data_IF_120451408021
#
_entry.id   IF_120451408021
#
_cell.length_a   1.000
_cell.length_b   1.000
_cell.length_c   1.000
_cell.angle_alpha   90.00
_cell.angle_beta   90.00
_cell.angle_gamma   90.00
#
_symmetry.space_group_name_H-M   'P 1'
#
loop_
_entity.id
_entity.type
_entity.pdbx_description
1 polymer ?
#
# COMPACT_ATOMS: atom_id res chain seq x y z
N UNK A 1 -90.84 97.25 109.64
CA UNK A 1 -90.30 96.72 108.07
C UNK A 1 -89.43 97.89 108.02
N UNK A 2 -89.43 99.33 108.62
CA UNK A 2 -88.32 99.93 108.17
C UNK A 2 -87.12 100.19 108.97
N UNK A 3 -87.55 99.75 109.71
CA UNK A 3 -86.00 99.46 110.86
C UNK A 3 -85.02 98.88 110.29
N UNK A 4 -85.38 97.61 110.03
CA UNK A 4 -84.97 96.45 109.42
C UNK A 4 -84.11 96.96 107.99
N UNK A 5 -84.47 97.68 107.58
CA UNK A 5 -84.13 97.96 105.93
C UNK A 5 -82.93 99.25 106.04
N UNK A 6 -82.92 100.06 107.22
CA UNK A 6 -82.60 100.76 107.16
C UNK A 6 -80.91 100.32 107.74
N UNK A 7 -80.55 99.53 108.88
CA UNK A 7 -79.71 98.67 109.30
C UNK A 7 -78.58 98.04 108.13
N UNK A 8 -79.93 97.09 106.98
CA UNK A 8 -79.07 96.41 106.31
C UNK A 8 -78.20 97.82 104.90
N UNK A 9 -78.98 98.61 104.76
CA UNK A 9 -78.97 99.70 103.80
C UNK A 9 -77.32 100.23 104.58
N UNK A 10 -77.65 100.42 106.00
CA UNK A 10 -75.91 101.41 106.45
C UNK A 10 -74.66 99.92 106.80
N UNK A 11 -74.88 98.17 106.98
CA UNK A 11 -74.13 97.79 106.87
C UNK A 11 -73.58 97.19 105.41
N UNK A 12 -74.57 97.36 104.52
CA UNK A 12 -74.43 97.81 103.26
C UNK A 12 -73.19 98.34 102.62
N UNK A 13 -73.35 99.95 103.11
CA UNK A 13 -72.49 101.03 102.73
C UNK A 13 -71.35 100.82 103.39
N UNK A 14 -71.24 100.31 105.00
CA UNK A 14 -70.11 100.24 105.11
C UNK A 14 -69.21 98.59 104.69
N UNK A 15 -70.06 97.80 104.29
CA UNK A 15 -69.17 96.85 103.34
C UNK A 15 -68.73 97.14 102.04
N UNK A 16 -69.66 97.99 101.61
CA UNK A 16 -69.01 98.54 100.17
C UNK A 16 -68.07 99.26 100.21
N UNK A 17 -67.92 100.37 101.60
CA UNK A 17 -66.80 101.10 102.03
C UNK A 17 -65.04 100.23 102.64
N UNK A 18 -65.69 99.47 103.31
CA UNK A 18 -64.92 98.30 103.46
C UNK A 18 -63.86 97.68 102.22
N UNK A 19 -64.77 97.05 100.83
CA UNK A 19 -64.26 96.59 99.54
C UNK A 19 -63.47 97.85 98.88
N UNK A 20 -63.84 99.12 99.26
CA UNK A 20 -62.92 99.99 98.47
C UNK A 20 -61.86 100.06 99.43
N UNK A 21 -62.16 100.19 100.38
CA UNK A 21 -60.57 100.15 100.90
C UNK A 21 -59.55 99.13 100.80
N UNK A 22 -59.88 98.00 100.26
CA UNK A 22 -59.43 96.69 100.31
C UNK A 22 -58.93 96.40 98.94
N UNK A 23 -59.36 96.95 97.86
CA UNK A 23 -59.36 97.33 96.60
C UNK A 23 -57.85 98.04 96.18
N UNK A 24 -57.88 99.23 97.41
CA UNK A 24 -56.91 100.63 96.87
C UNK A 24 -55.79 99.77 97.68
N UNK A 25 -55.95 98.90 98.19
CA UNK A 25 -54.81 98.21 98.70
C UNK A 25 -54.15 97.26 98.51
N UNK A 26 -55.16 96.36 97.26
CA UNK A 26 -54.48 95.21 96.42
C UNK A 26 -53.70 96.15 95.28
N UNK A 27 -54.17 97.25 94.73
CA UNK A 27 -53.69 98.40 93.74
C UNK A 27 -52.32 98.56 94.11
N UNK A 28 -52.38 98.99 95.26
CA UNK A 28 -50.97 99.57 95.93
C UNK A 28 -49.56 98.34 95.73
N UNK A 29 -49.81 97.65 96.52
CA UNK A 29 -49.55 95.85 96.33
C UNK A 29 -49.20 95.51 94.64
N UNK A 30 -50.23 95.69 94.45
CA UNK A 30 -49.67 95.37 92.88
C UNK A 30 -48.90 96.81 91.86
N UNK A 31 -48.91 97.63 92.27
CA UNK A 31 -47.59 98.67 92.22
C UNK A 31 -46.37 98.16 92.62
N UNK A 32 -46.24 97.73 93.77
CA UNK A 32 -44.90 97.83 94.27
C UNK A 32 -44.51 96.66 94.03
N UNK A 33 -45.14 95.57 93.48
CA UNK A 33 -44.67 94.46 93.24
C UNK A 33 -43.86 94.51 91.78
N UNK A 34 -44.80 95.47 90.64
CA UNK A 34 -44.20 95.89 89.41
C UNK A 34 -43.08 97.19 89.33
N UNK A 35 -42.94 97.33 90.91
CA UNK A 35 -41.85 98.65 90.32
C UNK A 35 -40.55 97.41 91.27
N UNK A 36 -40.84 96.83 91.71
CA UNK A 36 -39.64 95.42 92.07
C UNK A 36 -39.29 94.70 91.02
N UNK A 37 -40.38 94.68 90.11
CA UNK A 37 -39.51 93.69 89.13
C UNK A 37 -38.80 94.57 88.11
N UNK A 38 -39.73 95.78 88.27
CA UNK A 38 -39.18 97.03 87.10
C UNK A 38 -37.79 97.23 87.45
N UNK A 39 -37.23 97.32 88.80
CA UNK A 39 -35.58 97.50 89.81
C UNK A 39 -34.83 96.41 89.07
N UNK A 40 -35.46 94.82 89.02
CA UNK A 40 -34.74 93.81 89.27
C UNK A 40 -34.20 93.71 87.40
N UNK A 41 -35.42 94.00 86.79
CA UNK A 41 -35.00 94.25 85.13
C UNK A 41 -33.85 95.05 85.00
N UNK A 42 -34.10 95.82 85.55
CA UNK A 42 -33.19 97.80 85.18
C UNK A 42 -31.76 96.73 85.86
N UNK A 43 -31.80 96.44 86.94
CA UNK A 43 -30.39 96.24 87.73
C UNK A 43 -29.80 94.71 86.57
N UNK A 44 -30.24 93.79 86.16
CA UNK A 44 -29.53 92.88 85.25
C UNK A 44 -29.61 93.16 83.98
N UNK A 45 -29.84 94.38 83.50
CA UNK A 45 -29.36 94.95 82.49
C UNK A 45 -28.57 96.34 82.99
N UNK A 46 -28.25 96.88 83.80
CA UNK A 46 -27.17 97.65 84.24
C UNK A 46 -26.26 96.92 84.83
N UNK A 47 -26.22 96.03 85.11
CA UNK A 47 -25.03 95.18 85.67
C UNK A 47 -23.85 95.35 84.88
N UNK A 48 -22.99 96.38 84.55
CA UNK A 48 -22.24 96.42 83.47
C UNK A 48 -20.87 95.51 83.24
N UNK A 49 -20.69 94.22 83.89
CA UNK A 49 -19.98 93.16 83.97
C UNK A 49 -20.21 91.97 83.04
N UNK A 50 -21.24 91.59 82.59
CA UNK A 50 -21.24 90.20 82.38
C UNK A 50 -22.18 89.78 81.20
N UNK A 51 -22.38 90.84 80.14
CA UNK A 51 -23.06 90.22 78.46
C UNK A 51 -21.77 89.88 77.61
N UNK A 52 -20.96 90.94 77.77
CA UNK A 52 -19.65 90.75 76.59
C UNK A 52 -18.61 89.30 77.21
N UNK A 53 -18.57 89.20 77.87
CA UNK A 53 -17.55 87.98 78.63
C UNK A 53 -18.32 86.30 77.92
N UNK A 54 -19.78 86.35 78.30
CA UNK A 54 -20.56 85.57 78.04
C UNK A 54 -20.46 84.93 76.48
N UNK A 55 -20.51 85.96 75.48
CA UNK A 55 -20.66 86.00 73.91
C UNK A 55 -18.93 85.90 73.51
N UNK A 56 -17.87 86.54 74.34
CA UNK A 56 -16.81 85.91 74.17
C UNK A 56 -16.58 84.92 74.50
N UNK A 57 -16.68 83.99 75.21
CA UNK A 57 -16.53 82.81 75.99
C UNK A 57 -16.69 81.85 74.52
N UNK A 58 -18.33 82.01 74.08
CA UNK A 58 -19.09 81.39 73.28
C UNK A 58 -17.93 81.04 72.19
N UNK A 59 -17.51 82.55 71.70
CA UNK A 59 -16.38 82.64 70.52
C UNK A 59 -15.25 81.69 70.20
N UNK A 60 -14.92 82.11 71.50
CA UNK A 60 -13.75 81.24 71.93
C UNK A 60 -13.70 79.71 71.94
N UNK A 61 -15.06 79.38 72.09
CA UNK A 61 -15.31 78.27 72.28
C UNK A 61 -15.23 77.70 70.33
N UNK A 62 -16.40 78.16 70.24
CA UNK A 62 -16.23 78.26 68.85
C UNK A 62 -15.38 77.94 67.78
N UNK A 63 -14.98 78.93 67.93
CA UNK A 63 -13.26 79.15 67.66
C UNK A 63 -12.47 77.66 67.89
N UNK A 64 -12.05 77.43 68.61
CA UNK A 64 -11.21 76.06 69.34
C UNK A 64 -11.88 75.16 68.83
N UNK A 65 -13.30 74.97 68.91
CA UNK A 65 -14.08 73.79 67.95
C UNK A 65 -13.63 73.73 66.54
N UNK A 66 -13.82 73.98 65.88
CA UNK A 66 -13.31 74.85 64.45
C UNK A 66 -11.91 74.73 64.44
N UNK A 67 -10.79 75.51 65.27
CA UNK A 67 -9.35 75.21 64.69
C UNK A 67 -9.04 73.34 65.27
N UNK A 68 -10.01 72.74 66.07
CA UNK A 68 -9.90 71.34 66.49
C UNK A 68 -10.31 70.24 65.41
N UNK A 69 -11.43 70.90 64.82
CA UNK A 69 -12.28 70.36 63.97
C UNK A 69 -11.24 70.22 62.70
N UNK A 70 -10.76 71.61 61.91
CA UNK A 70 -9.51 71.41 61.15
C UNK A 70 -8.48 70.58 61.45
N UNK A 71 -7.54 70.75 62.42
CA UNK A 71 -6.96 70.46 62.88
C UNK A 71 -6.76 68.00 63.20
N UNK A 72 -8.18 68.28 63.24
CA UNK A 72 -8.25 66.66 63.16
C UNK A 72 -8.89 66.00 61.69
N UNK A 73 -9.33 67.10 60.54
CA UNK A 73 -9.33 67.07 59.40
C UNK A 73 -8.06 66.86 58.54
N UNK A 74 -7.22 67.83 59.07
CA UNK A 74 -5.75 67.65 58.48
C UNK A 74 -4.73 66.64 58.95
N UNK A 75 -5.00 65.86 60.35
CA UNK A 75 -4.34 65.01 60.56
C UNK A 75 -4.91 63.37 59.94
N UNK A 76 -6.44 63.42 59.20
CA UNK A 76 -7.27 62.18 58.69
C UNK A 76 -6.75 62.17 57.46
N UNK A 77 -6.69 63.87 56.89
CA UNK A 77 -6.29 63.82 55.62
C UNK A 77 -4.57 63.35 55.31
N UNK A 78 -3.76 63.56 55.94
CA UNK A 78 -2.78 62.82 56.40
C UNK A 78 -2.57 61.52 56.43
N UNK A 79 -3.12 61.15 57.52
CA UNK A 79 -2.99 59.31 57.47
C UNK A 79 -3.90 59.00 56.43
N UNK A 80 -4.80 59.35 56.01
CA UNK A 80 -5.26 58.80 54.53
C UNK A 80 -4.42 58.69 53.21
N UNK A 81 -3.15 60.39 53.14
CA UNK A 81 -2.41 60.10 52.12
C UNK A 81 -1.26 59.11 52.57
N UNK A 82 -1.22 58.78 54.00
CA UNK A 82 0.31 58.03 53.96
C UNK A 82 -1.01 56.44 53.83
N UNK A 83 -1.69 56.05 53.94
CA UNK A 83 -2.36 54.89 53.31
C UNK A 83 -2.11 54.68 51.77
N UNK A 84 -2.64 55.61 51.15
CA UNK A 84 -2.59 55.71 49.68
C UNK A 84 -0.97 55.48 49.15
N UNK A 85 -0.42 56.35 49.73
CA UNK A 85 1.28 56.22 49.71
C UNK A 85 1.60 54.55 50.05
N UNK A 86 1.37 53.88 50.98
CA UNK A 86 1.33 52.90 51.21
C UNK A 86 0.86 51.70 50.17
N UNK A 87 -0.37 51.86 49.92
CA UNK A 87 -0.71 50.63 48.98
C UNK A 87 -0.39 50.83 47.55
N UNK A 88 -0.02 52.28 47.43
CA UNK A 88 0.73 52.61 46.01
C UNK A 88 1.80 52.04 46.15
N UNK A 89 2.54 51.99 46.98
CA UNK A 89 3.68 51.18 47.27
C UNK A 89 3.61 49.61 47.23
N UNK A 90 2.66 49.00 47.37
CA UNK A 90 2.63 47.45 47.72
C UNK A 90 1.91 47.11 46.05
N UNK A 91 1.14 47.60 45.71
CA UNK A 91 0.41 47.49 44.21
C UNK A 91 1.75 47.96 43.24
N UNK A 92 2.68 48.35 43.59
CA UNK A 92 3.20 48.71 42.43
C UNK A 92 5.03 47.71 42.79
N UNK A 93 5.14 47.16 43.62
CA UNK A 93 5.43 45.95 44.53
C UNK A 93 5.20 44.26 43.53
N UNK A 94 3.92 44.56 43.99
CA UNK A 94 2.95 43.22 43.14
C UNK A 94 2.69 43.30 41.73
N UNK A 95 2.67 44.75 41.26
CA UNK A 95 3.00 44.27 39.80
C UNK A 95 4.70 44.09 39.42
N UNK A 96 5.45 44.32 40.19
CA UNK A 96 7.41 43.65 39.93
C UNK A 96 6.93 41.99 40.25
N UNK A 97 6.68 41.69 40.87
CA UNK A 97 7.00 40.28 41.62
C UNK A 97 5.54 39.69 40.33
N UNK A 98 4.40 39.89 39.85
CA UNK A 98 3.79 39.37 38.92
C UNK A 98 4.30 39.56 37.36
N UNK A 99 5.22 40.64 37.07
CA UNK A 99 5.72 40.43 36.01
C UNK A 99 7.12 39.74 35.59
N UNK A 100 7.58 39.27 37.13
CA UNK A 100 8.75 38.11 36.80
C UNK A 100 8.22 37.32 37.15
N UNK A 101 7.11 36.75 37.30
CA UNK A 101 6.18 35.66 37.54
C UNK A 101 5.47 34.82 35.99
N UNK A 102 5.40 36.25 35.15
CA UNK A 102 4.88 36.27 34.09
C UNK A 102 6.12 35.76 33.44
N UNK A 103 7.34 35.90 33.06
CA UNK A 103 8.49 36.14 32.74
C UNK A 103 8.91 34.68 32.79
N UNK A 104 8.93 34.62 33.76
CA UNK A 104 9.38 32.96 34.44
C UNK A 104 8.68 32.13 34.07
N UNK A 105 7.70 32.10 33.73
CA UNK A 105 6.37 31.18 33.29
C UNK A 105 6.49 31.02 31.87
N UNK A 106 6.84 32.54 31.02
CA UNK A 106 7.10 32.54 29.44
C UNK A 106 8.53 31.65 29.21
N UNK A 107 9.37 31.90 30.17
CA UNK A 107 10.64 31.27 29.92
C UNK A 107 10.37 29.72 30.04
N UNK A 108 9.97 29.11 30.93
CA UNK A 108 9.40 27.71 30.92
C UNK A 108 8.44 27.21 30.03
N UNK A 109 7.51 28.00 29.53
CA UNK A 109 6.54 27.56 28.41
C UNK A 109 7.87 27.31 26.85
N UNK A 110 9.00 28.34 26.72
CA UNK A 110 9.67 28.41 25.75
C UNK A 110 10.50 27.26 25.58
N UNK A 111 11.27 26.86 26.97
CA UNK A 111 11.87 25.39 27.26
C UNK A 111 10.90 24.11 26.64
N UNK A 112 9.90 24.40 27.19
CA UNK A 112 8.78 22.95 27.11
C UNK A 112 8.62 22.62 25.56
N UNK A 113 8.35 24.00 25.32
CA UNK A 113 8.34 23.81 23.50
C UNK A 113 9.48 23.48 22.75
N UNK A 114 10.38 24.05 22.91
CA UNK A 114 12.17 23.84 22.70
C UNK A 114 12.42 21.67 22.86
N UNK A 115 11.93 21.91 24.01
CA UNK A 115 11.71 20.19 24.47
C UNK A 115 11.47 19.11 23.63
N UNK A 116 10.25 19.53 23.27
CA UNK A 116 8.77 18.66 22.69
C UNK A 116 9.34 18.75 20.78
N UNK A 117 9.85 19.88 20.41
CA UNK A 117 10.84 20.51 19.02
C UNK A 117 11.66 18.74 19.09
N UNK A 118 12.46 18.88 19.98
CA UNK A 118 13.44 18.34 19.97
C UNK A 118 13.42 16.34 19.96
N UNK A 119 12.15 16.35 20.56
CA UNK A 119 12.04 14.90 21.11
C UNK A 119 10.86 14.71 19.68
N UNK A 120 10.11 15.68 18.91
CA UNK A 120 9.66 15.42 17.58
C UNK A 120 10.87 15.20 16.72
N UNK A 121 11.99 15.83 16.82
CA UNK A 121 12.79 15.68 15.37
C UNK A 121 13.60 14.16 15.86
N UNK A 122 13.78 13.78 16.93
CA UNK A 122 14.39 12.61 17.41
C UNK A 122 13.48 11.21 16.69
N UNK A 123 12.11 11.81 16.99
CA UNK A 123 11.23 10.27 16.94
C UNK A 123 11.01 10.89 14.93
N UNK A 124 10.74 11.53 14.64
CA UNK A 124 10.90 11.93 13.13
C UNK A 124 12.36 10.80 12.58
N UNK A 125 13.35 11.41 12.87
CA UNK A 125 14.92 10.40 12.40
C UNK A 125 14.32 8.91 13.11
N UNK A 126 14.87 8.85 14.08
CA UNK A 126 14.13 7.29 14.35
C UNK A 126 13.35 6.50 13.00
N UNK A 127 11.75 7.49 12.98
CA UNK A 127 11.31 6.59 11.83
C UNK A 127 11.51 6.60 10.41
N UNK A 128 12.68 7.53 10.19
CA UNK A 128 13.31 7.48 8.86
C UNK A 128 14.07 6.45 8.70
N UNK A 129 15.24 6.05 9.73
CA UNK A 129 16.31 4.92 10.01
C UNK A 129 15.52 3.46 9.85
N UNK A 130 13.90 3.59 10.37
CA UNK A 130 13.41 2.12 10.59
C UNK A 130 12.58 2.38 9.19
N UNK A 131 12.13 3.14 8.12
CA UNK A 131 11.82 2.76 6.75
C UNK A 131 13.16 2.57 6.00
N UNK A 132 14.13 3.41 6.01
CA UNK A 132 15.33 2.81 5.11
C UNK A 132 15.70 2.07 5.49
N UNK A 133 15.77 1.06 6.98
CA UNK A 133 16.40 -0.85 6.86
C UNK A 133 14.68 -1.44 6.17
N UNK A 134 13.65 -1.06 6.42
CA UNK A 134 12.70 -1.92 5.56
C UNK A 134 12.84 -2.18 4.53
N UNK A 135 13.23 -0.55 3.50
CA UNK A 135 13.43 -0.51 2.13
C UNK A 135 14.55 -1.15 1.81
N UNK A 136 15.43 -1.15 2.56
CA UNK A 136 16.97 -1.92 2.19
C UNK A 136 16.80 -3.50 2.73
N UNK A 137 16.32 -3.92 3.31
CA UNK A 137 15.87 -5.65 3.74
C UNK A 137 14.76 -5.62 2.66
N UNK A 138 13.82 -5.28 2.20
CA UNK A 138 13.02 -5.36 1.25
C UNK A 138 13.57 -5.45 -0.05
N UNK A 139 14.37 -4.47 -0.65
CA UNK A 139 15.20 -4.59 -1.40
C UNK A 139 16.51 -5.57 -1.89
N UNK A 140 16.65 -6.01 -0.85
CA UNK A 140 17.72 -7.44 -0.35
C UNK A 140 16.66 -8.40 -0.66
N UNK A 141 16.11 -8.40 0.14
CA UNK A 141 14.71 -9.78 -0.48
C UNK A 141 14.15 -10.41 -1.91
N UNK A 142 14.25 -9.12 -2.28
CA UNK A 142 13.81 -9.19 -4.02
C UNK A 142 14.82 -9.21 -5.05
N UNK A 143 15.98 -8.36 -4.68
CA UNK A 143 17.30 -8.78 -5.01
C UNK A 143 17.82 -10.25 -5.14
N UNK A 144 17.99 -10.79 -4.38
CA UNK A 144 18.07 -12.39 -3.86
C UNK A 144 16.81 -13.34 -4.46
N UNK A 145 15.34 -13.35 -4.64
CA UNK A 145 14.48 -13.86 -4.74
C UNK A 145 14.82 -13.87 -6.55
N UNK A 146 15.21 -12.51 -7.23
CA UNK A 146 15.66 -12.15 -8.41
C UNK A 146 16.93 -13.02 -9.50
N UNK A 147 17.61 -13.26 -8.73
CA UNK A 147 19.02 -13.87 -8.34
C UNK A 147 18.70 -15.66 -8.74
N UNK A 148 17.96 -15.63 -7.36
CA UNK A 148 17.86 -17.47 -7.20
C UNK A 148 16.56 -18.00 -8.38
N UNK A 149 15.76 -17.34 -8.78
CA UNK A 149 15.65 -16.79 -10.10
C UNK A 149 15.83 -17.15 -11.63
N UNK A 150 16.76 -16.31 -11.77
CA UNK A 150 17.78 -16.83 -12.60
C UNK A 150 18.93 -17.30 -12.95
N UNK A 151 19.38 -17.94 -11.66
CA UNK A 151 20.38 -19.08 -11.46
C UNK A 151 19.25 -20.56 -11.74
N UNK A 152 17.85 -20.83 -11.09
CA UNK A 152 17.36 -21.62 -11.59
C UNK A 152 16.44 -21.93 -13.35
N UNK A 153 16.85 -20.60 -13.82
CA UNK A 153 16.34 -20.80 -15.44
C UNK A 153 17.48 -21.00 -16.24
N UNK A 154 18.37 -20.58 -15.81
CA UNK A 154 20.06 -20.72 -16.30
C UNK A 154 20.35 -22.12 -16.43
N UNK A 155 20.18 -22.98 -15.09
CA UNK A 155 20.12 -24.54 -14.29
C UNK A 155 19.26 -25.04 -15.47
N UNK A 156 18.16 -24.80 -15.80
CA UNK A 156 16.97 -25.70 -16.58
C UNK A 156 17.51 -25.83 -17.73
N UNK A 157 18.24 -24.10 -18.28
CA UNK A 157 18.40 -23.98 -20.18
C UNK A 157 19.91 -25.09 -20.00
N UNK A 158 20.57 -25.22 -18.94
CA UNK A 158 21.63 -26.01 -19.02
C UNK A 158 21.36 -27.75 -19.30
N UNK A 159 20.35 -27.92 -18.38
CA UNK A 159 19.82 -29.70 -18.45
C UNK A 159 19.89 -29.36 -19.81
N UNK A 160 18.41 -28.59 -20.04
CA UNK A 160 17.89 -29.11 -21.35
C UNK A 160 19.04 -28.80 -22.76
N UNK A 161 19.86 -28.20 -22.90
CA UNK A 161 20.97 -28.23 -23.29
C UNK A 161 21.84 -29.84 -23.60
N UNK A 162 21.98 -29.87 -22.19
CA UNK A 162 22.66 -31.58 -21.88
C UNK A 162 21.20 -32.83 -22.72
N UNK A 163 20.41 -32.84 -22.40
CA UNK A 163 19.37 -33.31 -22.45
C UNK A 163 19.21 -33.96 -24.33
N UNK A 164 19.40 -32.49 -25.01
CA UNK A 164 19.60 -31.86 -26.64
C UNK A 164 20.67 -33.51 -26.59
N UNK A 165 21.48 -32.48 -26.09
CA UNK A 165 23.03 -33.46 -26.73
C UNK A 165 23.52 -35.10 -26.44
N UNK A 166 22.70 -35.16 -25.16
CA UNK A 166 22.49 -36.76 -25.16
C UNK A 166 21.93 -37.57 -26.03
N UNK A 167 20.42 -36.80 -26.48
CA UNK A 167 19.73 -37.47 -27.68
C UNK A 167 20.46 -37.86 -29.07
N UNK A 168 21.13 -35.90 -29.54
CA UNK A 168 22.48 -36.36 -30.58
C UNK A 168 23.12 -37.05 -30.40
N UNK A 169 23.85 -37.25 -29.41
CA UNK A 169 24.84 -38.51 -29.34
C UNK A 169 24.01 -39.88 -29.51
N UNK A 170 23.57 -40.26 -28.83
CA UNK A 170 22.39 -41.44 -28.96
C UNK A 170 22.11 -41.68 -30.54
N UNK A 171 21.42 -40.53 -30.71
CA UNK A 171 21.34 -41.13 -32.64
C UNK A 171 22.72 -41.12 -33.38
N UNK A 172 24.06 -40.31 -33.32
CA UNK A 172 25.19 -40.23 -33.66
C UNK A 172 25.64 -41.99 -33.33
N UNK A 173 25.12 -42.19 -32.21
CA UNK A 173 26.16 -43.94 -31.84
C UNK A 173 25.10 -44.77 -32.67
N UNK A 174 23.74 -44.91 -32.75
CA UNK A 174 22.80 -45.93 -33.68
C UNK A 174 23.35 -45.26 -35.33
N UNK A 175 23.14 -44.33 -35.30
CA UNK A 175 23.67 -44.15 -37.04
C UNK A 175 25.20 -44.90 -37.24
N UNK A 176 26.14 -44.84 -36.25
CA UNK A 176 27.04 -45.46 -36.55
C UNK A 176 27.32 -46.94 -36.06
N UNK A 177 26.17 -47.55 -35.40
CA UNK A 177 25.57 -48.45 -35.48
C UNK A 177 25.22 -49.08 -36.70
N UNK A 178 24.27 -48.56 -37.18
CA UNK A 178 23.66 -49.04 -38.74
C UNK A 178 24.45 -48.99 -39.55
N UNK A 179 25.42 -48.02 -39.79
CA UNK A 179 26.39 -48.03 -40.81
C UNK A 179 27.90 -49.59 -40.81
N UNK A 180 27.71 -49.67 -39.67
CA UNK A 180 28.60 -50.37 -39.53
C UNK A 180 28.11 -51.82 -39.93
N UNK A 181 26.61 -52.19 -39.59
CA UNK A 181 26.08 -53.34 -40.21
C UNK A 181 25.88 -53.49 -41.61
N UNK A 182 25.63 -52.20 -42.07
CA UNK A 182 25.43 -52.00 -43.68
C UNK A 182 27.04 -52.27 -44.03
N UNK A 183 27.68 -51.74 -43.61
CA UNK A 183 29.63 -52.35 -44.42
C UNK A 183 29.59 -53.62 -44.16
N UNK A 184 29.53 -54.26 -43.24
CA UNK A 184 29.85 -55.42 -42.77
C UNK A 184 28.28 -56.82 -43.48
N UNK A 185 27.23 -56.18 -44.03
CA UNK A 185 26.55 -56.77 -44.83
C UNK A 185 27.11 -56.84 -46.53
N UNK A 186 27.64 -55.52 -46.72
CA UNK A 186 28.20 -55.11 -48.33
C UNK A 186 29.52 -56.22 -48.27
N UNK A 187 30.02 -56.28 -46.98
CA UNK A 187 31.34 -56.69 -46.94
C UNK A 187 31.32 -58.08 -47.17
N UNK A 188 30.09 -58.96 -46.64
CA UNK A 188 29.78 -60.36 -46.71
C UNK A 188 29.53 -60.54 -48.61
N UNK A 189 28.46 -59.71 -48.66
CA UNK A 189 28.12 -59.80 -50.59
C UNK A 189 29.09 -59.95 -51.20
N UNK A 190 30.04 -58.93 -51.05
CA UNK A 190 31.23 -59.11 -51.78
C UNK A 190 31.92 -60.78 -52.05
N UNK A 191 32.40 -60.95 -50.41
CA UNK A 191 32.85 -61.94 -50.46
C UNK A 191 31.64 -63.08 -50.69
N UNK A 192 30.51 -63.28 -50.15
CA UNK A 192 29.66 -64.53 -50.97
C UNK A 192 30.34 -64.67 -52.47
N UNK A 193 29.89 -63.33 -53.27
CA UNK A 193 30.53 -63.31 -54.89
C UNK A 193 31.18 -63.78 -55.38
N UNK A 194 32.30 -63.16 -54.12
CA UNK A 194 34.16 -64.00 -54.19
C UNK A 194 34.20 -65.18 -54.05
N UNK A 195 33.54 -65.98 -53.03
CA UNK A 195 33.32 -67.53 -53.30
C UNK A 195 32.65 -68.17 -54.00
N UNK A 196 31.69 -68.04 -54.45
CA UNK A 196 30.38 -67.94 -55.34
C UNK A 196 31.49 -68.40 -57.00
N UNK A 197 32.09 -67.48 -56.98
CA UNK A 197 33.25 -67.02 -58.84
C UNK A 197 34.19 -67.58 -58.40
N UNK A 198 34.73 -68.17 -56.94
CA UNK A 198 35.77 -69.17 -57.30
C UNK A 198 35.60 -70.40 -57.28
N UNK A 199 34.32 -70.81 -56.59
CA UNK A 199 33.18 -72.46 -56.74
C UNK A 199 33.21 -72.68 -57.88
N UNK A 200 32.37 -71.35 -58.76
CA UNK A 200 32.35 -71.83 -60.46
C UNK A 200 33.76 -71.71 -61.28
N UNK A 201 35.33 -71.26 -60.91
CA UNK A 201 36.29 -71.38 -61.52
C UNK A 201 37.15 -72.99 -61.44
N UNK A 202 36.53 -73.59 -59.99
CA UNK A 202 36.61 -74.87 -59.51
C UNK A 202 35.81 -75.98 -60.23
N UNK A 203 34.57 -75.66 -60.54
CA UNK A 203 33.58 -76.42 -61.00
C UNK A 203 33.94 -76.47 -63.24
N UNK A 204 34.26 -75.12 -63.25
CA UNK A 204 34.90 -75.05 -64.83
C UNK A 204 36.20 -75.70 -64.77
N UNK A 205 36.92 -75.83 -63.84
CA UNK A 205 38.48 -76.42 -63.98
C UNK A 205 37.98 -77.68 -64.12
N UNK A 206 37.28 -78.30 -62.97
CA UNK A 206 36.83 -79.85 -63.03
C UNK A 206 36.61 -80.44 -64.10
N UNK A 207 35.19 -79.52 -64.85
CA UNK A 207 34.83 -80.03 -66.23
C UNK A 207 35.81 -79.99 -67.44
N UNK A 208 36.74 -78.49 -67.41
CA UNK A 208 37.53 -79.38 -67.94
C UNK A 208 38.66 -80.02 -67.90
N UNK A 209 39.02 -80.38 -66.58
CA UNK A 209 39.82 -81.71 -66.82
C UNK A 209 39.36 -82.91 -66.71
N UNK A 210 37.91 -83.13 -66.68
CA UNK A 210 36.92 -84.40 -67.07
C UNK A 210 37.01 -84.48 -68.22
N UNK A 211 36.72 -83.01 -69.24
CA UNK A 211 36.46 -82.52 -70.58
C UNK A 211 37.87 -83.78 -71.12
N UNK A 212 39.21 -83.28 -70.93
CA UNK A 212 40.47 -83.53 -71.04
C UNK A 212 40.57 -85.16 -70.76
N UNK A 213 40.01 -85.74 -70.14
CA UNK A 213 40.23 -87.28 -69.46
C UNK A 213 39.28 -88.12 -70.75
N UNK A 214 38.04 -87.46 -70.97
CA UNK A 214 37.09 -87.74 -71.91
C UNK A 214 37.66 -87.74 -73.29
N UNK A 215 38.29 -86.60 -73.89
CA UNK A 215 38.65 -86.43 -74.94
C UNK A 215 39.86 -87.45 -75.18
N UNK A 216 41.30 -87.43 -73.82
CA UNK A 216 42.09 -88.40 -73.88
C UNK A 216 41.45 -90.06 -74.14
N UNK A 217 40.39 -90.55 -73.71
CA UNK A 217 39.60 -91.75 -73.65
C UNK A 217 39.35 -91.72 -74.92
N UNK A 218 38.51 -90.91 -76.00
CA UNK A 218 38.49 -90.68 -77.01
C UNK A 218 39.82 -90.72 -77.75
N UNK A 219 40.62 -90.09 -78.00
CA UNK A 219 41.98 -90.43 -78.49
C UNK A 219 42.53 -91.82 -78.22
N UNK A 220 42.31 -92.44 -77.02
CA UNK A 220 42.96 -93.77 -76.73
C UNK A 220 41.77 -95.15 -77.87
N UNK A 221 40.95 -94.32 -77.64
CA UNK A 221 39.58 -95.71 -78.56
C UNK A 221 40.27 -95.38 -80.17
N UNK A 222 40.77 -94.39 -80.75
CA UNK A 222 40.83 -93.81 -82.29
C UNK A 222 42.32 -94.58 -82.27
N UNK A 223 42.94 -94.47 -81.35
CA UNK A 223 44.47 -95.38 -81.11
C UNK A 223 44.49 -96.69 -81.39
N UNK A 224 43.35 -97.44 -80.70
CA UNK A 224 43.15 -98.85 -80.67
C UNK A 224 41.89 -99.00 -82.23
N UNK A 225 41.49 -98.47 -82.72
CA UNK A 225 40.90 -98.58 -83.80
C UNK A 225 42.16 -98.53 -85.13
N UNK A 226 43.09 -97.68 -85.25
CA UNK A 226 43.84 -97.52 -85.95
C UNK A 226 45.09 -98.72 -86.21
N UNK A 227 45.31 -98.75 -84.51
CA UNK A 227 46.18 -100.26 -84.91
C UNK A 227 45.13 -101.90 -84.82
N UNK A 228 44.50 -101.46 -84.56
CA UNK A 228 43.27 -102.90 -85.47
C UNK A 228 43.39 -102.69 -87.15
N UNK A 229 43.13 -101.34 -87.49
CA UNK A 229 43.41 -101.58 -89.16
C UNK A 229 44.99 -101.60 -89.62
N UNK A 230 46.11 -100.93 -88.99
CA UNK A 230 47.23 -101.18 -89.33
C UNK A 230 47.87 -102.87 -89.54
N UNK A 231 47.26 -103.65 -89.07
CA UNK A 231 47.65 -105.30 -89.08
C UNK A 231 46.64 -105.76 -89.98
N UNK A 232 46.49 -105.25 -91.04
CA UNK A 232 45.46 -105.52 -92.42
C UNK A 232 45.59 -105.05 -93.43
N UNK A 233 46.68 -103.87 -93.63
CA UNK A 233 46.96 -103.47 -94.05
C UNK A 233 48.83 -103.38 -94.80
N UNK A 234 49.68 -104.76 -94.60
CA UNK A 234 51.00 -104.27 -94.68
C UNK A 234 51.63 -105.68 -95.42
N UNK A 235 51.89 -105.28 -96.40
CA UNK A 235 51.65 -105.93 -97.83
C UNK A 235 50.76 -105.42 -98.91
N UNK A 236 50.71 -104.40 -100.38
CA UNK A 236 52.24 -104.43 -101.20
C UNK A 236 51.88 -103.05 -101.60
N UNK A 237 52.86 -102.12 -102.19
CA UNK A 237 53.13 -101.15 -101.58
C UNK A 237 52.99 -99.66 -102.37
N UNK A 238 52.92 -98.52 -101.96
CA UNK A 238 53.69 -97.29 -102.29
C UNK A 238 54.64 -97.35 -103.52
N UNK A 239 53.46 -96.86 -104.44
CA UNK A 239 54.32 -95.90 -105.56
C UNK A 239 53.34 -95.49 -106.48
N UNK A 240 52.87 -94.02 -106.09
CA UNK A 240 52.82 -92.72 -106.91
C UNK A 240 52.92 -91.70 -106.25
N UNK A 241 53.81 -90.85 -105.67
CA UNK A 241 53.99 -89.54 -106.29
C UNK A 241 52.86 -88.70 -105.66
N UNK A 242 53.24 -88.12 -104.76
CA UNK A 242 54.84 -86.77 -104.38
C UNK A 242 54.04 -85.90 -105.56
N UNK A 243 53.73 -84.99 -105.87
CA UNK A 243 53.34 -83.38 -105.91
C UNK A 243 52.05 -82.82 -105.56
N UNK A 244 51.79 -81.90 -104.41
CA UNK A 244 52.30 -80.68 -104.52
C UNK A 244 50.31 -79.76 -104.83
N UNK A 245 50.80 -78.33 -104.22
CA UNK A 245 49.87 -77.28 -104.42
C UNK A 245 48.60 -77.30 -104.32
N UNK A 246 48.10 -76.37 -103.17
CA UNK A 246 48.63 -74.96 -102.81
C UNK A 246 47.40 -74.30 -102.16
N UNK A 247 48.03 -72.94 -101.18
CA UNK A 247 46.66 -72.28 -101.02
C UNK A 247 45.86 -71.54 -100.04
N UNK A 248 47.36 -71.11 -99.61
CA UNK A 248 47.04 -69.80 -98.50
C UNK A 248 45.83 -68.76 -98.37
N UNK A 249 45.30 -68.32 -97.12
CA UNK A 249 44.27 -68.11 -97.01
C UNK A 249 44.11 -67.14 -95.52
N UNK A 250 45.48 -66.34 -95.80
CA UNK A 250 45.17 -64.95 -94.47
C UNK A 250 43.97 -64.25 -94.31
N UNK A 251 43.53 -63.95 -93.27
CA UNK A 251 42.55 -62.49 -92.79
C UNK A 251 42.78 -62.80 -91.33
N UNK A 252 42.61 -61.51 -90.05
CA UNK A 252 43.83 -60.37 -90.25
C UNK A 252 43.37 -60.40 -88.85
N UNK A 253 45.07 -59.19 -88.16
CA UNK A 253 44.92 -58.79 -87.07
C UNK A 253 44.57 -57.51 -87.09
N UNK A 254 43.84 -56.82 -86.11
CA UNK A 254 43.63 -55.36 -86.18
C UNK A 254 41.97 -54.89 -86.18
N UNK A 255 41.63 -54.35 -85.29
CA UNK A 255 42.06 -53.05 -84.22
C UNK A 255 41.52 -53.32 -83.17
N UNK A 256 41.15 -53.05 -81.82
CA UNK A 256 40.34 -52.26 -80.78
C UNK A 256 41.04 -51.08 -80.81
N UNK A 257 40.29 -49.88 -80.57
CA UNK A 257 39.50 -49.68 -79.23
C UNK A 257 38.24 -49.12 -79.60
N UNK A 258 37.22 -48.79 -79.00
CA UNK A 258 36.07 -47.80 -78.22
C UNK A 258 34.78 -48.25 -77.72
N UNK A 259 35.34 -48.26 -76.39
CA UNK A 259 34.30 -48.41 -75.33
C UNK A 259 34.39 -48.01 -74.27
N UNK A 260 34.37 -46.28 -74.18
CA UNK A 260 34.68 -45.59 -73.12
C UNK A 260 33.92 -44.03 -73.08
N UNK A 261 32.45 -43.82 -73.74
CA UNK A 261 32.29 -42.64 -73.86
C UNK A 261 30.84 -42.86 -72.95
N UNK A 262 30.73 -42.10 -72.07
CA UNK A 262 29.41 -42.37 -71.32
C UNK A 262 29.91 -42.62 -69.48
N UNK A 263 30.44 -42.41 -68.78
CA UNK A 263 29.32 -42.38 -67.50
C UNK A 263 29.74 -40.72 -67.18
N UNK A 264 29.14 -39.14 -67.44
CA UNK A 264 29.40 -38.32 -66.47
C UNK A 264 27.86 -37.84 -66.17
N UNK A 265 26.92 -38.58 -66.26
CA UNK A 265 24.98 -37.92 -66.30
C UNK A 265 24.76 -38.03 -65.01
N UNK A 266 25.04 -39.57 -64.24
CA UNK A 266 23.87 -39.89 -63.58
C UNK A 266 24.25 -39.41 -61.85
N UNK A 267 25.70 -38.71 -61.97
CA UNK A 267 26.14 -37.93 -60.58
C UNK A 267 26.10 -36.78 -60.80
N UNK A 268 26.01 -36.15 -61.49
CA UNK A 268 25.18 -34.22 -62.02
C UNK A 268 24.03 -34.79 -62.26
N UNK A 269 23.12 -35.37 -62.12
CA UNK A 269 21.75 -35.64 -62.16
C UNK A 269 21.55 -35.75 -60.48
N UNK A 270 22.03 -35.91 -59.72
CA UNK A 270 21.85 -36.95 -58.52
C UNK A 270 22.13 -35.88 -57.91
N UNK A 271 23.07 -34.70 -57.95
CA UNK A 271 23.99 -33.42 -57.29
C UNK A 271 22.12 -32.53 -57.74
N UNK A 272 21.53 -32.52 -58.67
CA UNK A 272 20.60 -31.59 -59.11
C UNK A 272 19.77 -31.57 -58.51
N UNK A 273 19.37 -33.37 -58.23
CA UNK A 273 18.42 -34.00 -57.82
C UNK A 273 18.56 -33.41 -55.80
N UNK A 274 19.06 -33.51 -55.30
CA UNK A 274 19.73 -33.40 -53.90
C UNK A 274 19.36 -31.61 -53.80
N UNK A 275 20.21 -30.64 -54.68
CA UNK A 275 19.53 -29.39 -54.88
C UNK A 275 18.40 -29.10 -55.41
N UNK A 276 17.73 -29.82 -55.66
CA UNK A 276 16.27 -29.34 -56.04
C UNK A 276 15.16 -29.83 -55.04
N UNK A 277 15.38 -31.10 -54.02
CA UNK A 277 15.12 -31.52 -52.92
C UNK A 277 15.74 -30.45 -51.58
N UNK A 278 16.91 -29.66 -51.27
CA UNK A 278 16.82 -28.86 -50.61
C UNK A 278 16.06 -27.21 -50.81
N UNK A 279 15.87 -27.31 -52.43
CA UNK A 279 15.57 -25.77 -52.01
C UNK A 279 13.90 -25.97 -51.97
N UNK A 280 12.87 -27.14 -51.78
CA UNK A 280 11.69 -27.60 -51.22
C UNK A 280 11.53 -27.70 -50.35
N UNK A 281 12.55 -27.86 -49.06
CA UNK A 281 12.81 -28.08 -47.74
C UNK A 281 12.51 -26.36 -47.43
N UNK A 282 13.32 -25.54 -48.13
CA UNK A 282 13.93 -24.13 -48.33
C UNK A 282 12.12 -23.71 -48.11
N UNK A 283 11.29 -23.89 -49.07
CA UNK A 283 10.34 -23.56 -49.28
C UNK A 283 9.62 -23.74 -47.80
N UNK A 284 9.47 -24.76 -47.51
CA UNK A 284 8.76 -25.47 -45.76
C UNK A 284 8.96 -24.41 -44.98
N UNK A 285 10.87 -23.89 -44.99
CA UNK A 285 11.34 -23.35 -43.79
C UNK A 285 10.80 -21.83 -44.09
N UNK A 286 10.51 -21.27 -45.42
CA UNK A 286 9.77 -20.00 -45.47
C UNK A 286 8.21 -19.99 -45.51
N UNK A 287 7.37 -21.06 -45.52
CA UNK A 287 6.01 -20.85 -45.26
C UNK A 287 5.87 -20.74 -43.71
N UNK A 288 6.78 -21.63 -42.60
CA UNK A 288 6.62 -21.38 -41.44
C UNK A 288 7.03 -20.71 -40.53
N UNK A 289 8.22 -19.98 -41.03
CA UNK A 289 8.90 -18.07 -41.04
C UNK A 289 7.74 -17.24 -41.00
N UNK A 290 7.27 -17.52 -42.11
CA UNK A 290 6.07 -16.18 -42.20
C UNK A 290 4.61 -16.69 -41.69
N UNK A 291 4.47 -17.90 -41.10
CA UNK A 291 3.46 -18.02 -40.23
C UNK A 291 3.88 -17.37 -38.28
N UNK A 292 5.45 -17.93 -38.29
CA UNK A 292 5.76 -17.64 -37.01
C UNK A 292 6.02 -15.77 -36.88
N UNK A 293 5.72 -15.30 -38.24
CA UNK A 293 6.20 -13.87 -38.44
C UNK A 293 4.51 -13.35 -37.86
N UNK A 294 3.74 -13.79 -38.52
CA UNK A 294 1.88 -13.73 -38.16
C UNK A 294 1.18 -13.72 -37.30
N UNK A 295 2.21 -15.01 -36.36
CA UNK A 295 1.18 -15.28 -35.29
C UNK A 295 2.59 -13.98 -34.21
N UNK A 296 3.38 -13.59 -34.34
CA UNK A 296 4.36 -12.66 -33.37
C UNK A 296 3.54 -11.30 -33.44
N UNK A 297 3.08 -10.68 -34.78
CA UNK A 297 2.85 -9.49 -35.13
C UNK A 297 1.13 -9.72 -34.93
N UNK A 298 0.54 -10.63 -34.50
CA UNK A 298 -1.18 -11.32 -34.16
C UNK A 298 -0.68 -10.93 -32.60
N UNK A 299 0.41 -11.27 -31.89
CA UNK A 299 0.82 -11.44 -30.19
C UNK A 299 0.64 -9.93 -30.22
N UNK A 300 1.68 -8.98 -31.25
CA UNK A 300 2.49 -7.64 -30.49
C UNK A 300 0.39 -6.91 -31.03
N UNK A 301 -0.28 -6.99 -31.43
CA UNK A 301 -1.40 -6.41 -31.72
C UNK A 301 -2.57 -6.41 -30.53
N UNK A 302 -2.67 -7.99 -30.06
CA UNK A 302 -3.30 -8.04 -29.01
C UNK A 302 -2.61 -8.03 -27.92
N UNK A 303 -1.59 -7.41 -27.45
CA UNK A 303 -0.40 -6.98 -26.42
C UNK A 303 -1.04 -5.48 -26.21
N UNK A 304 -0.79 -4.84 -27.56
CA UNK A 304 -1.10 -3.31 -27.40
C UNK A 304 -2.70 -2.94 -27.30
N UNK A 305 -3.42 -3.36 -27.97
CA UNK A 305 -5.01 -3.38 -27.56
C UNK A 305 -5.59 -3.99 -25.73
N UNK A 306 -4.31 -4.97 -25.51
CA UNK A 306 -4.84 -5.45 -24.22
C UNK A 306 -4.35 -3.96 -23.18
N UNK A 307 -3.37 -3.70 -23.21
CA UNK A 307 -2.49 -2.56 -22.17
C UNK A 307 -3.41 -1.24 -22.73
N UNK A 308 -3.82 -0.96 -23.97
CA UNK A 308 -4.65 0.06 -24.14
C UNK A 308 -6.26 0.20 -23.32
N UNK A 309 -6.93 -1.32 -23.35
CA UNK A 309 -8.03 -1.60 -22.25
C UNK A 309 -8.02 -1.60 -20.90
N UNK A 310 -6.66 -2.28 -20.70
CA UNK A 310 -6.12 -2.33 -19.03
C UNK A 310 -5.81 -0.24 -18.67
N UNK A 311 -5.20 0.06 -19.69
CA UNK A 311 -5.41 1.38 -19.39
C UNK A 311 -6.18 2.77 -19.48
N UNK A 312 -7.27 2.23 -20.17
CA UNK A 312 -8.97 2.90 -20.36
C UNK A 312 -9.57 2.24 -19.04
N UNK A 313 -9.47 1.18 -19.07
CA UNK A 313 -10.78 0.66 -17.48
C UNK A 313 -9.72 1.88 -16.50
N UNK A 314 -8.35 1.39 -15.92
CA UNK A 314 -8.11 2.41 -14.88
C UNK A 314 -8.03 3.90 -15.12
N UNK A 315 -8.08 4.36 -16.11
CA UNK A 315 -8.17 6.24 -16.38
C UNK A 315 -9.44 6.29 -16.31
N UNK A 316 -10.80 5.77 -16.40
CA UNK A 316 -12.10 6.07 -16.35
C UNK A 316 -12.27 5.68 -14.88
N UNK A 317 -11.87 4.65 -14.24
CA UNK A 317 -12.14 4.15 -12.57
C UNK A 317 -11.53 5.40 -12.07
N UNK A 318 -10.21 6.37 -12.56
CA UNK A 318 -10.06 7.31 -11.74
C UNK A 318 -10.33 8.54 -12.09
N UNK A 319 -10.59 8.33 -13.15
CA UNK A 319 -11.36 9.93 -13.60
C UNK A 319 -13.01 10.12 -12.92
N UNK A 320 -13.49 8.83 -12.34
CA UNK A 320 -14.48 8.40 -11.88
C UNK A 320 -14.76 8.63 -10.03
N UNK A 321 -13.31 8.54 -9.52
CA UNK A 321 -12.97 8.50 -8.46
C UNK A 321 -12.58 10.18 -8.04
N UNK A 322 -12.21 10.41 -8.88
CA UNK A 322 -11.37 11.91 -9.22
C UNK A 322 -12.91 13.05 -8.81
N UNK A 323 -13.94 12.37 -9.93
CA UNK A 323 -15.19 13.21 -9.49
C UNK A 323 -15.93 12.86 -7.80
N UNK A 324 -15.78 12.06 -7.91
CA UNK A 324 -16.45 11.40 -6.27
C UNK A 324 -16.22 12.49 -5.25
N UNK A 325 -14.66 12.59 -5.39
CA UNK A 325 -14.00 13.52 -4.46
C UNK A 325 -14.13 14.37 -4.51
N UNK A 326 -14.24 14.82 -5.89
CA UNK A 326 -14.37 16.64 -6.22
C UNK A 326 -16.07 17.15 -5.18
N UNK A 327 -17.24 15.81 -5.71
CA UNK A 327 -18.16 16.44 -5.29
C UNK A 327 -18.75 16.05 -3.88
N UNK A 328 -17.81 15.14 -3.55
CA UNK A 328 -17.73 15.10 -1.43
C UNK A 328 -17.17 16.39 -0.66
N UNK A 329 -16.26 17.05 -1.66
CA UNK A 329 -15.61 18.02 -1.38
C UNK A 329 -16.29 19.47 -1.17
N UNK A 330 -17.24 19.54 -2.44
CA UNK A 330 -17.87 20.74 -2.78
C UNK A 330 -18.83 20.76 -1.43
N UNK A 331 -19.23 19.85 -1.34
CA UNK A 331 -20.68 19.16 -0.10
C UNK A 331 -19.90 19.69 1.60
N UNK A 332 -18.59 19.01 1.75
CA UNK A 332 -18.01 19.39 2.84
C UNK A 332 -18.12 21.06 2.58
N UNK A 333 -17.24 21.78 1.98
CA UNK A 333 -17.18 22.83 1.79
C UNK A 333 -18.39 23.53 2.14
N UNK A 334 -19.34 23.26 1.18
CA UNK A 334 -20.65 24.10 1.79
C UNK A 334 -21.44 23.58 3.07
N UNK A 335 -21.19 22.30 3.53
CA UNK A 335 -21.39 22.38 5.02
C UNK A 335 -20.45 22.90 6.32
N UNK A 336 -19.42 22.89 5.70
CA UNK A 336 -18.62 24.20 6.87
C UNK A 336 -18.86 25.79 6.13
N UNK A 337 -19.00 25.85 5.04
CA UNK A 337 -19.79 27.39 5.48
C UNK A 337 -20.75 27.50 6.53
N UNK A 338 -22.10 26.65 5.83
CA UNK A 338 -23.67 26.35 6.66
C UNK A 338 -23.28 26.23 7.77
N UNK A 339 -22.02 25.72 8.52
CA UNK A 339 -22.01 25.36 10.07
C UNK A 339 -20.91 26.59 10.42
N UNK A 340 -20.34 27.30 9.64
CA UNK A 340 -19.57 28.71 10.23
C UNK A 340 -20.70 29.99 10.42
N UNK A 341 -21.71 30.06 9.25
CA UNK A 341 -22.60 30.87 9.55
C UNK A 341 -23.66 30.97 10.92
N UNK A 342 -24.17 29.49 10.97
CA UNK A 342 -24.83 29.06 11.97
C UNK A 342 -24.30 29.26 13.48
N UNK A 343 -23.04 29.21 13.38
CA UNK A 343 -22.10 29.53 14.82
C UNK A 343 -22.09 31.13 14.84
N UNK A 344 -21.60 31.87 13.49
CA UNK A 344 -21.62 32.87 13.73
C UNK A 344 -23.03 33.62 14.60
N UNK A 345 -23.98 33.25 13.77
CA UNK A 345 -25.44 33.97 14.23
C UNK A 345 -25.93 33.14 15.98
N UNK A 346 -24.98 32.29 16.05
CA UNK A 346 -25.93 31.96 17.70
C UNK A 346 -24.60 32.59 19.00
N UNK A 347 -23.64 33.71 18.04
CA UNK A 347 -23.06 34.12 19.43
C UNK A 347 -22.90 32.71 20.86
N UNK A 348 -22.34 32.18 20.19
CA UNK A 348 -22.19 31.29 21.42
C UNK A 348 -20.67 30.97 22.25
N UNK A 349 -20.46 31.14 22.87
CA UNK A 349 -19.01 31.41 24.11
C UNK A 349 -18.20 30.15 23.04
N UNK A 350 -17.20 30.53 22.60
CA UNK A 350 -16.07 29.53 21.93
C UNK A 350 -15.53 28.32 22.97
N UNK A 351 -15.28 28.46 24.11
CA UNK A 351 -14.79 27.69 25.04
C UNK A 351 -16.47 26.42 25.20
N UNK A 352 -17.35 26.59 25.37
CA UNK A 352 -18.49 25.61 25.53
C UNK A 352 -18.66 24.98 24.30
N UNK A 353 -18.40 25.90 22.98
CA UNK A 353 -18.85 24.93 21.67
C UNK A 353 -17.51 24.18 21.11
N UNK A 354 -16.17 24.57 21.78
CA UNK A 354 -15.31 23.59 21.98
C UNK A 354 -15.23 22.37 22.32
N UNK A 355 -15.49 22.97 24.12
CA UNK A 355 -15.65 21.20 24.76
C UNK A 355 -17.44 20.47 24.10
N UNK A 356 -18.54 20.92 23.22
CA UNK A 356 -18.89 20.04 22.99
C UNK A 356 -18.93 19.51 21.85
N UNK A 357 -18.29 20.40 20.93
CA UNK A 357 -17.42 19.55 19.34
C UNK A 357 -16.57 18.75 19.75
N UNK A 358 -15.54 18.69 21.25
CA UNK A 358 -14.69 17.68 21.10
C UNK A 358 -14.83 16.32 22.07
N UNK A 359 -16.38 16.65 22.47
CA UNK A 359 -17.30 15.64 23.05
C UNK A 359 -17.84 14.87 22.05
N UNK A 360 -18.47 15.55 21.12
CA UNK A 360 -18.95 14.92 20.02
C UNK A 360 -18.28 14.12 19.10
N UNK A 361 -16.41 14.63 18.43
CA UNK A 361 -15.63 13.96 17.94
C UNK A 361 -15.04 12.43 18.82
N UNK A 362 -15.13 12.70 20.55
CA UNK A 362 -15.11 11.24 21.46
C UNK A 362 -16.34 10.35 20.76
N UNK A 363 -17.62 10.76 20.95
CA UNK A 363 -18.51 10.04 20.86
C UNK A 363 -18.67 9.12 19.19
N UNK A 364 -18.18 10.26 18.12
CA UNK A 364 -18.06 9.79 17.09
C UNK A 364 -16.40 8.63 16.60
N UNK A 365 -16.22 9.05 17.45
CA UNK A 365 -14.96 8.28 17.02
C UNK A 365 -14.84 6.54 18.07
N UNK A 366 -15.41 6.56 19.53
CA UNK A 366 -16.40 5.43 19.78
C UNK A 366 -16.88 4.67 19.02
N UNK A 367 -18.06 5.45 17.99
CA UNK A 367 -19.08 4.66 16.91
C UNK A 367 -18.20 4.02 16.16
N UNK A 368 -17.09 5.16 15.65
CA UNK A 368 -16.73 4.06 14.14
C UNK A 368 -15.32 3.32 14.62
N UNK A 369 -15.08 3.05 15.72
CA UNK A 369 -13.87 1.85 16.50
C UNK A 369 -15.27 0.96 16.39
N UNK A 370 -16.57 1.10 17.15
CA UNK A 370 -17.31 -0.18 17.20
C UNK A 370 -17.62 -0.69 15.91
N UNK A 371 -17.76 0.18 14.68
CA UNK A 371 -18.14 -0.16 13.66
C UNK A 371 -17.42 -1.29 13.06
N UNK A 372 -15.72 -0.80 13.15
CA UNK A 372 -14.56 -1.48 12.57
C UNK A 372 -14.82 -2.53 13.48
N UNK A 373 -14.83 -2.70 14.52
CA UNK A 373 -14.48 -3.79 15.51
C UNK A 373 -15.80 -4.83 15.28
N UNK A 374 -17.23 -4.55 14.70
CA UNK A 374 -17.95 -5.42 14.47
C UNK A 374 -18.11 -5.84 12.86
N UNK A 375 -17.57 -4.92 12.33
CA UNK A 375 -17.44 -5.45 10.76
C UNK A 375 -15.71 -6.60 10.91
N UNK A 376 -15.22 -6.95 11.64
CA UNK A 376 -14.12 -7.21 11.37
C UNK A 376 -14.34 -8.69 12.09
N UNK A 377 -15.17 -8.46 13.27
CA UNK A 377 -16.00 -9.91 13.94
C UNK A 377 -16.93 -10.65 12.51
N UNK A 378 -17.46 -10.28 12.14
CA UNK A 378 -18.63 -10.34 11.50
C UNK A 378 -17.79 -11.23 9.88
N UNK A 379 -16.62 -10.49 9.73
CA UNK A 379 -15.69 -11.29 8.63
C UNK A 379 -14.87 -12.43 9.41
N UNK A 380 -14.51 -12.45 10.70
CA UNK A 380 -13.88 -13.44 11.35
C UNK A 380 -15.21 -14.38 11.45
N UNK A 381 -16.23 -14.45 11.93
CA UNK A 381 -17.08 -15.21 11.63
C UNK A 381 -17.54 -15.97 10.74
N UNK A 382 -17.84 -15.29 9.82
CA UNK A 382 -17.81 -15.37 8.21
C UNK A 382 -17.13 -16.82 7.85
N UNK A 383 -16.19 -16.24 7.93
CA UNK A 383 -14.62 -16.79 7.70
C UNK A 383 -15.03 -18.71 8.27
N UNK A 384 -14.61 -18.46 9.44
CA UNK A 384 -15.04 -19.72 9.96
C UNK A 384 -16.54 -20.15 10.02
N UNK A 385 -17.09 -19.70 9.77
CA UNK A 385 -18.81 -20.96 9.44
C UNK A 385 -18.00 -21.23 7.80
N UNK A 386 -17.34 -20.47 6.75
CA UNK A 386 -17.22 -21.12 5.53
C UNK A 386 -16.12 -22.27 5.49
N UNK A 387 -15.10 -22.24 6.35
CA UNK A 387 -13.98 -22.91 6.86
C UNK A 387 -14.57 -23.98 7.11
N UNK A 388 -15.79 -24.24 8.42
CA UNK A 388 -16.14 -25.72 8.89
C UNK A 388 -16.84 -26.02 8.20
N UNK A 389 -17.88 -25.30 6.89
CA UNK A 389 -18.59 -25.64 5.96
C UNK A 389 -17.39 -26.52 5.12
N UNK A 390 -16.24 -26.21 4.77
CA UNK A 390 -15.05 -26.77 3.86
C UNK A 390 -14.73 -28.09 4.64
N UNK A 391 -14.49 -28.23 5.86
CA UNK A 391 -14.00 -29.51 6.92
C UNK A 391 -14.74 -30.15 6.79
N UNK A 392 -16.32 -30.01 7.07
CA UNK A 392 -17.30 -31.03 7.24
C UNK A 392 -17.57 -31.63 5.87
N UNK A 393 -17.41 -31.34 4.46
CA UNK A 393 -17.28 -31.93 3.20
C UNK A 393 -16.17 -32.39 3.17
N UNK A 394 -14.74 -32.44 3.30
CA UNK A 394 -14.03 -32.76 3.43
C UNK A 394 -14.27 -34.39 4.18
N UNK A 395 -14.43 -33.94 5.13
CA UNK A 395 -14.85 -35.47 6.72
C UNK A 395 -16.04 -36.35 5.94
N UNK A 396 -16.92 -35.66 4.91
CA UNK A 396 -17.82 -36.78 4.55
C UNK A 396 -16.96 -37.40 2.92
N UNK A 397 -16.39 -36.83 2.71
CA UNK A 397 -15.69 -37.30 1.43
C UNK A 397 -14.77 -38.37 1.93
N UNK A 398 -14.28 -38.43 2.74
CA UNK A 398 -13.44 -39.58 3.65
C UNK A 398 -13.60 -40.34 4.19
N UNK A 399 -15.15 -39.94 4.77
CA UNK A 399 -16.24 -41.19 4.70
C UNK A 399 -16.95 -42.00 3.86
N UNK A 400 -16.53 -41.53 2.38
CA UNK A 400 -17.34 -42.13 1.80
C UNK A 400 -18.74 -41.37 1.06
N UNK A 401 -19.24 -40.39 1.88
CA UNK A 401 -20.78 -40.05 1.38
C UNK A 401 -20.02 -38.95 0.53
N UNK A 402 -20.43 -38.90 -0.51
CA UNK A 402 -20.49 -37.41 -1.41
C UNK A 402 -22.10 -36.93 -1.00
N UNK A 403 -20.76 -35.59 -1.04
CA UNK A 403 -21.69 -33.94 -0.60
C UNK A 403 -22.96 -34.20 -1.58
N UNK A 404 -23.24 -34.41 -2.91
CA UNK A 404 -24.34 -34.49 -3.73
C UNK A 404 -25.38 -35.17 -3.26
N UNK A 405 -25.16 -36.30 -2.62
CA UNK A 405 -26.02 -36.81 -1.66
C UNK A 405 -26.99 -36.16 -0.81
N UNK A 406 -26.70 -35.49 -0.04
CA UNK A 406 -27.24 -34.72 1.58
C UNK A 406 -28.61 -34.13 1.66
N UNK A 407 -28.70 -33.58 -0.27
CA UNK A 407 -30.24 -33.34 -0.39
C UNK A 407 -30.03 -31.67 -0.02
N UNK A 408 -28.97 -30.80 0.32
CA UNK A 408 -29.43 -29.61 0.47
C UNK A 408 -27.73 -29.31 0.24
N UNK A 409 -27.59 -28.03 -0.37
CA UNK A 409 -26.23 -27.39 -0.72
C UNK A 409 -26.31 -26.19 0.57
N UNK A 410 -24.92 -25.96 1.46
CA UNK A 410 -24.58 -25.38 2.88
C UNK A 410 -24.21 -24.10 2.14
N UNK A 411 -25.30 -22.95 2.14
CA UNK A 411 -24.71 -21.44 1.42
C UNK A 411 -23.83 -21.17 1.92
N UNK A 412 -22.37 -20.93 1.20
CA UNK A 412 -21.39 -19.52 0.98
C UNK A 412 -21.89 -18.77 1.52
N UNK A 413 -21.30 -18.08 2.54
CA UNK A 413 -21.17 -16.72 3.01
C UNK A 413 -20.47 -15.66 2.39
N UNK A 414 -20.55 -14.56 1.80
CA UNK A 414 -19.90 -13.80 0.54
C UNK A 414 -18.78 -13.25 2.11
N UNK A 415 -17.75 -13.85 1.48
CA UNK A 415 -16.75 -13.02 2.50
C UNK A 415 -15.68 -11.97 1.77
N UNK A 416 -15.43 -10.72 2.14
CA UNK A 416 -14.37 -9.94 1.97
C UNK A 416 -13.04 -10.19 2.16
N UNK A 417 -12.80 -11.61 2.83
CA UNK A 417 -11.55 -11.37 3.30
C UNK A 417 -10.50 -12.88 2.24
N UNK A 418 -9.45 -12.91 1.96
CA UNK A 418 -8.84 -13.96 1.39
C UNK A 418 -8.94 -15.24 1.72
N UNK A 419 -8.60 -16.37 0.79
CA UNK A 419 -9.47 -17.84 0.85
C UNK A 419 -8.09 -18.61 1.37
N UNK A 420 -7.24 -17.99 2.51
CA UNK A 420 -5.94 -18.25 3.11
C UNK A 420 -6.53 -19.93 4.18
N UNK A 421 -5.34 -20.08 4.89
CA UNK A 421 -5.58 -21.27 5.85
C UNK A 421 -6.88 -20.37 7.23
N UNK A 422 -7.14 -21.44 7.78
CA UNK A 422 -8.28 -21.62 8.84
C UNK A 422 -7.66 -20.67 10.25
N UNK A 423 -8.17 -19.60 9.85
CA UNK A 423 -8.01 -18.98 11.74
C UNK A 423 -7.35 -17.80 11.01
N UNK A 424 -6.73 -17.14 10.10
CA UNK A 424 -6.07 -15.73 8.99
C UNK A 424 -7.11 -15.02 9.15
N UNK A 425 -7.63 -13.95 9.72
CA UNK A 425 -8.38 -13.00 9.03
C UNK A 425 -7.51 -11.60 9.15
N UNK A 426 -7.07 -11.67 7.74
CA UNK A 426 -6.12 -10.18 7.41
C UNK A 426 -7.27 -9.60 6.86
N UNK A 427 -8.00 -8.16 7.19
CA UNK A 427 -8.06 -7.33 6.79
C UNK A 427 -7.70 -7.25 5.47
N UNK A 428 -8.44 -6.74 4.08
CA UNK A 428 -7.88 -6.54 2.61
C UNK A 428 -8.07 -5.06 3.18
#
# INVERSE_FOLDING_TARGET
>A
QVATFWEICKKELEDRKAEGRNKEREMEELEERHQVEVKVYKQKARIPSSPPLRVKHLLYEHQNNVAQLKEAGELALKLQLGEHHSNESESKKDKRSLKLELKELELAHEDAIRELRLENDKNITKLRQQYEREVTELSSKYEKKMKLLRDDLELRRKVEILEIEERKNNHINELMKKHEKAFGEIKNYYNDITHNNLDLIRSLKEEATVGRASCAQVANEKLMYEIAQENKKLSEPLSRALKEAHGAGARCCGEAPDLSAVPRHPTQVEGLRKELANYSKDKVLGQRHSHVEKERDALYDKFEATIYDVQQKSGFKNILLERKLATVNETLEQKDAQLSEVLSAANLDPAVLGSVSKRLDDVLAGKNGTIKELQYELARVTKAHNDVIRTYEARLEELGVPTATMGFRPRQLATVTATGAAGLVTAT
#
